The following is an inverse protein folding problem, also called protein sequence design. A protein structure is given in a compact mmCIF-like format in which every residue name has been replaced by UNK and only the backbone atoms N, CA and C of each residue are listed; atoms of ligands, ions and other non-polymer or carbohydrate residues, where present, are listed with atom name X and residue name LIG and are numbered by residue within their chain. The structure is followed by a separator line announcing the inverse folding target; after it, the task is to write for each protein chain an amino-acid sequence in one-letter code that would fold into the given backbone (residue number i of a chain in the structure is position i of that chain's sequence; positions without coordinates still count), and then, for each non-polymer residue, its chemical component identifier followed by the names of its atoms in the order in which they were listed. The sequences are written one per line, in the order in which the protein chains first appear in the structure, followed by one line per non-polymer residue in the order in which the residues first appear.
data_IF_141967184982
#
_entry.id   IF_141967184982
#
_cell.length_a   1.000
_cell.length_b   1.000
_cell.length_c   1.000
_cell.angle_alpha   90.00
_cell.angle_beta   90.00
_cell.angle_gamma   90.00
#
_symmetry.space_group_name_H-M   'P 1'
#
loop_
_entity.id
_entity.type
_entity.pdbx_description
1 polymer ?
#
# COMPACT_ATOMS: atom_id res chain seq x y z
N UNK A 1 20.53 -0.27 4.15
CA UNK A 1 19.94 0.94 4.18
C UNK A 1 18.74 1.00 3.68
N UNK A 2 18.05 2.54 3.85
CA UNK A 2 16.69 2.80 3.79
C UNK A 2 16.45 3.68 2.72
N UNK A 3 15.60 3.42 1.58
CA UNK A 3 15.15 4.06 0.43
C UNK A 3 13.83 5.19 1.08
N UNK A 4 14.14 6.02 0.49
CA UNK A 4 12.73 6.93 0.12
C UNK A 4 11.97 7.56 -0.90
N UNK A 5 10.69 7.49 -0.54
CA UNK A 5 9.88 8.22 -1.43
C UNK A 5 9.68 9.85 -1.64
N UNK A 6 9.69 10.33 -2.15
CA UNK A 6 9.54 11.46 -2.03
C UNK A 6 7.87 12.13 -2.05
N UNK A 7 7.03 13.22 -1.28
CA UNK A 7 5.93 13.36 -0.98
C UNK A 7 6.04 14.65 -1.07
N UNK A 8 4.96 15.40 -2.15
CA UNK A 8 4.90 16.55 -2.78
C UNK A 8 3.25 17.14 -3.07
N UNK A 9 2.87 17.92 -3.02
CA UNK A 9 1.28 18.30 -2.92
C UNK A 9 1.28 18.97 -4.19
N UNK A 10 -0.05 18.33 -4.62
CA UNK A 10 -0.52 18.55 -5.88
C UNK A 10 -2.03 19.24 -5.83
N UNK A 11 -2.04 20.34 -5.58
CA UNK A 11 -3.72 21.11 -5.41
C UNK A 11 -3.98 20.66 -3.97
N UNK A 12 -4.91 20.34 -3.53
CA UNK A 12 -5.17 19.71 -1.88
C UNK A 12 -5.28 18.59 -2.22
N UNK A 13 -4.35 17.28 -3.31
CA UNK A 13 -3.73 16.54 -3.20
C UNK A 13 -2.51 16.22 -2.62
N UNK A 14 -1.84 15.06 -1.89
CA UNK A 14 -0.45 14.99 -1.92
C UNK A 14 -0.45 13.52 -2.60
N UNK A 15 0.68 13.78 -3.80
CA UNK A 15 1.69 12.61 -4.18
C UNK A 15 2.62 11.94 -3.96
N UNK A 16 2.62 10.60 -4.18
CA UNK A 16 4.40 9.97 -3.75
C UNK A 16 4.77 9.70 -4.79
N UNK A 17 6.32 10.12 -4.79
CA UNK A 17 7.28 9.42 -5.96
C UNK A 17 7.73 8.50 -5.84
N UNK A 18 7.65 7.19 -6.02
CA UNK A 18 7.67 5.50 -6.03
C UNK A 18 9.42 5.88 -6.62
N UNK A 19 10.31 5.10 -6.28
CA UNK A 19 11.60 4.50 -6.63
C UNK A 19 11.64 3.41 -7.93
N UNK A 20 11.96 3.71 -8.93
CA UNK A 20 12.03 2.47 -9.62
C UNK A 20 11.35 1.32 -9.23
N UNK A 21 12.49 1.02 -8.21
CA UNK A 21 12.58 -0.77 -8.03
C UNK A 21 10.74 -0.87 -6.58
N UNK A 22 10.23 0.44 -6.41
CA UNK A 22 9.16 0.15 -6.18
C UNK A 22 8.02 0.31 -6.79
N UNK A 23 7.94 0.35 -8.05
CA UNK A 23 6.73 1.25 -8.86
C UNK A 23 5.47 0.27 -9.14
N UNK A 24 4.84 0.38 -9.05
CA UNK A 24 3.58 -0.65 -9.33
C UNK A 24 3.79 -0.68 -11.30
N UNK A 25 3.01 -1.61 -11.64
CA UNK A 25 2.65 -1.27 -13.04
C UNK A 25 1.24 -1.61 -13.32
N UNK A 26 0.42 -0.49 -12.52
CA UNK A 26 -1.13 -0.48 -12.46
C UNK A 26 -1.56 1.00 -12.40
N UNK A 27 -2.92 0.89 -12.36
CA UNK A 27 -3.08 2.33 -11.97
C UNK A 27 -3.49 2.86 -11.09
N UNK A 28 -4.01 1.87 -10.36
CA UNK A 28 -4.32 1.66 -8.74
C UNK A 28 -3.62 0.54 -7.73
N UNK A 29 -3.58 1.70 -6.69
CA UNK A 29 -3.59 0.58 -5.86
C UNK A 29 -4.19 -0.07 -4.73
N UNK A 30 -4.37 -0.80 -3.66
CA UNK A 30 -5.19 -0.86 -2.08
C UNK A 30 -4.34 0.23 -0.90
N UNK A 31 -4.84 1.08 -0.71
CA UNK A 31 -4.39 1.69 0.57
C UNK A 31 -4.90 1.41 2.19
N UNK A 32 -3.81 1.63 3.25
CA UNK A 32 -4.49 1.14 4.38
C UNK A 32 -3.30 2.02 4.88
N UNK A 33 -3.90 2.12 6.17
CA UNK A 33 -3.09 2.64 7.45
C UNK A 33 -3.11 1.93 8.84
N UNK A 34 -1.77 1.51 8.95
CA UNK A 34 -1.48 0.54 10.05
C UNK A 34 -1.75 1.28 11.24
N UNK A 35 -2.91 1.12 12.19
CA UNK A 35 -3.25 1.71 13.29
C UNK A 35 -2.38 2.14 14.11
N UNK A 36 -1.45 0.86 14.55
CA UNK A 36 -0.47 1.12 15.56
C UNK A 36 0.94 2.53 15.31
N UNK A 37 1.31 2.33 14.00
CA UNK A 37 2.94 2.79 13.55
C UNK A 37 2.24 4.03 13.15
N UNK A 38 0.68 4.12 12.46
CA UNK A 38 0.30 5.85 11.32
C UNK A 38 1.21 5.08 10.58
N UNK A 39 1.89 4.24 9.75
CA UNK A 39 2.34 3.87 8.70
C UNK A 39 1.12 3.77 7.88
N UNK A 40 1.64 4.43 6.40
CA UNK A 40 0.67 4.18 5.07
C UNK A 40 1.23 3.16 4.21
N UNK A 41 0.44 1.79 4.10
CA UNK A 41 0.90 0.90 3.07
C UNK A 41 -0.37 0.69 1.87
N UNK A 42 0.82 0.66 0.63
CA UNK A 42 0.30 0.53 -0.45
C UNK A 42 0.54 -0.75 -1.21
N UNK A 43 -0.36 -1.30 -1.71
CA UNK A 43 -0.60 -3.09 -2.34
C UNK A 43 -1.59 -3.07 -3.56
N UNK A 44 -0.79 -3.83 -4.55
CA UNK A 44 -1.53 -4.26 -5.27
C UNK A 44 -2.62 -5.11 -5.29
N UNK A 45 -3.20 -5.97 -3.66
CA UNK A 45 -4.02 -5.84 -3.31
C UNK A 45 -4.10 -5.85 -1.89
N UNK A 46 -5.43 -5.94 -1.75
CA UNK A 46 -6.04 -5.85 -0.13
C UNK A 46 -5.27 -6.62 0.70
N UNK A 47 -4.71 -5.52 1.76
CA UNK A 47 -3.60 -6.23 2.86
C UNK A 47 -4.54 -5.90 4.30
N UNK A 48 -5.48 -5.74 4.22
CA UNK A 48 -6.09 -5.80 5.78
C UNK A 48 -6.02 -7.23 6.22
N UNK A 49 -6.61 -7.46 7.31
CA UNK A 49 -6.25 -8.77 8.43
C UNK A 49 -7.31 -9.38 7.85
N UNK A 50 -8.66 -8.55 7.34
CA UNK A 50 -9.77 -9.60 7.37
C UNK A 50 -9.75 -10.20 5.99
N UNK A 51 -9.55 -9.75 4.98
CA UNK A 51 -8.96 -10.05 3.87
C UNK A 51 -7.92 -11.20 4.00
N UNK A 52 -7.04 -11.00 4.91
CA UNK A 52 -6.10 -12.24 4.87
C UNK A 52 -6.56 -13.53 5.21
N UNK A 53 -7.62 -13.14 6.00
CA UNK A 53 -8.07 -14.45 6.91
C UNK A 53 -9.07 -14.91 5.89
N UNK A 54 -9.97 -13.91 5.03
CA UNK A 54 -10.76 -14.92 4.39
C UNK A 54 -10.01 -15.66 3.32
N UNK A 55 -8.36 -15.35 2.59
CA UNK A 55 -7.88 -15.72 1.97
C UNK A 55 -7.18 -17.06 2.35
N UNK A 56 -6.89 -17.76 3.57
CA UNK A 56 -6.60 -18.18 4.42
C UNK A 56 -7.77 -19.35 4.43
N UNK A 57 -8.80 -18.59 4.97
CA UNK A 57 -10.17 -19.77 5.10
C UNK A 57 -10.64 -20.20 3.33
N UNK A 58 -10.25 -19.81 2.72
CA UNK A 58 -11.02 -20.38 1.51
C UNK A 58 -9.46 -21.27 1.01
N UNK A 59 -8.62 -21.29 1.60
CA UNK A 59 -7.27 -22.31 1.15
C UNK A 59 -7.44 -23.54 1.64
N UNK A 60 -8.19 -23.56 2.69
CA UNK A 60 -8.75 -24.42 3.48
C UNK A 60 -9.79 -25.76 2.81
N UNK A 61 -10.29 -24.98 2.08
CA UNK A 61 -11.43 -25.78 1.74
C UNK A 61 -10.94 -26.94 1.04
#
# INVERSE_FOLDING_TARGET
MHQTAKIFATGRSQAVRLPLEFRFDVSEVFIRRDPVTGDVVLSRKPTDWQGLLDVLAHNND
#
